data_IF_057518978238
#
_entry.id   IF_057518978238
#
_cell.length_a   1.000
_cell.length_b   1.000
_cell.length_c   1.000
_cell.angle_alpha   90.00
_cell.angle_beta   90.00
_cell.angle_gamma   90.00
#
_symmetry.space_group_name_H-M   'P 1'
#
loop_
_entity.id
_entity.type
_entity.pdbx_description
1 polymer ?
#
# COMPACT_ATOMS: atom_id res chain seq x y z
N UNK A 1 -21.17 103.96 -10.40
CA UNK A 1 -20.02 103.83 -9.24
C UNK A 1 -19.92 103.04 -8.50
N UNK A 2 -18.70 102.23 -8.14
CA UNK A 2 -18.21 101.38 -7.06
C UNK A 2 -18.34 99.67 -7.11
N UNK A 3 -17.27 99.31 -7.88
CA UNK A 3 -16.39 98.26 -8.01
C UNK A 3 -16.95 96.81 -7.11
N UNK A 4 -16.42 96.53 -8.45
CA UNK A 4 -15.93 94.69 -7.93
C UNK A 4 -14.64 94.19 -6.52
N UNK A 5 -14.69 93.10 -6.63
CA UNK A 5 -13.79 92.55 -5.95
C UNK A 5 -13.90 91.17 -6.39
N UNK A 6 -13.14 90.68 -6.29
CA UNK A 6 -13.25 89.00 -7.25
C UNK A 6 -12.62 88.12 -6.09
N UNK A 7 -12.87 87.22 -5.78
CA UNK A 7 -12.06 86.00 -5.19
C UNK A 7 -12.09 84.56 -5.59
N UNK A 8 -11.03 84.68 -6.13
CA UNK A 8 -10.75 82.79 -6.82
C UNK A 8 -10.96 81.99 -5.29
N UNK A 9 -11.73 81.06 -5.61
CA UNK A 9 -11.37 79.53 -4.55
C UNK A 9 -11.15 78.42 -5.25
N UNK A 10 -9.37 78.52 -4.77
CA UNK A 10 -8.84 77.34 -5.47
C UNK A 10 -9.49 75.69 -5.05
N UNK A 11 -10.08 74.91 -5.39
CA UNK A 11 -10.97 73.80 -5.30
C UNK A 11 -9.63 72.73 -5.29
N UNK A 12 -9.02 71.94 -4.29
CA UNK A 12 -8.32 71.19 -4.50
C UNK A 12 -8.89 69.80 -4.48
N UNK A 13 -8.53 68.99 -5.81
CA UNK A 13 -9.90 67.41 -6.07
C UNK A 13 -8.61 66.68 -5.80
N UNK A 14 -8.95 66.19 -4.34
CA UNK A 14 -8.29 65.24 -3.20
C UNK A 14 -8.62 63.62 -4.16
N UNK A 15 -7.52 63.23 -5.13
CA UNK A 15 -8.18 62.16 -6.19
C UNK A 15 -7.63 60.82 -4.77
N UNK A 16 -8.44 60.41 -4.12
CA UNK A 16 -8.47 58.96 -3.35
C UNK A 16 -8.36 57.70 -4.14
N UNK A 17 -6.93 57.29 -4.39
CA UNK A 17 -7.08 56.20 -4.90
C UNK A 17 -7.55 55.07 -4.17
N UNK A 18 -8.29 54.84 -4.44
CA UNK A 18 -9.56 52.70 -3.41
C UNK A 18 -8.02 52.02 -4.15
N UNK A 19 -7.34 51.55 -3.74
CA UNK A 19 -6.52 50.30 -3.65
C UNK A 19 -7.81 49.48 -3.34
N UNK A 20 -8.35 48.40 -4.42
CA UNK A 20 -8.95 47.67 -4.19
C UNK A 20 -7.91 46.40 -4.14
N UNK A 21 -7.52 45.62 -2.70
CA UNK A 21 -7.46 44.68 -2.51
C UNK A 21 -7.97 43.61 -3.04
N UNK A 22 -7.66 42.99 -3.79
CA UNK A 22 -7.46 41.82 -4.88
C UNK A 22 -7.18 41.00 -3.56
N UNK A 23 -8.38 40.76 -2.19
CA UNK A 23 -8.07 39.37 -1.31
C UNK A 23 -8.91 38.28 -2.60
N UNK A 24 -7.32 37.77 -3.26
CA UNK A 24 -7.96 36.41 -4.01
C UNK A 24 -8.29 35.45 -2.68
N UNK A 25 -9.44 35.12 -3.18
CA UNK A 25 -10.08 34.03 -2.38
C UNK A 25 -9.52 32.62 -2.33
N UNK A 26 -8.66 32.41 -1.49
CA UNK A 26 -8.13 31.09 -1.38
C UNK A 26 -9.21 30.35 -1.87
N UNK A 27 -8.64 29.50 -2.73
CA UNK A 27 -9.98 28.10 -3.25
C UNK A 27 -10.03 27.15 -2.11
N UNK A 28 -11.27 26.23 -2.14
CA UNK A 28 -11.16 25.67 -0.90
C UNK A 28 -10.29 24.36 -0.76
N UNK A 29 -9.84 23.93 -0.01
CA UNK A 29 -8.80 22.82 -0.28
C UNK A 29 -9.57 21.59 -0.45
N UNK A 30 -8.84 20.89 -1.62
CA UNK A 30 -9.17 19.52 -2.26
C UNK A 30 -9.44 18.45 -0.94
N UNK A 31 -10.78 18.03 -1.03
CA UNK A 31 -10.60 16.66 -0.16
C UNK A 31 -10.75 15.25 -0.55
N UNK A 32 -9.83 14.86 0.16
CA UNK A 32 -8.94 13.34 0.05
C UNK A 32 -10.20 12.65 0.80
N UNK A 33 -10.34 11.56 0.55
CA UNK A 33 -10.77 10.09 1.64
C UNK A 33 -9.54 9.20 1.81
N UNK A 34 -9.35 8.74 2.70
CA UNK A 34 -8.21 7.40 2.93
C UNK A 34 -9.18 6.36 3.55
N UNK A 35 -9.24 5.21 2.27
CA UNK A 35 -9.85 3.99 3.56
C UNK A 35 -8.80 2.91 3.22
N UNK A 36 -8.50 2.93 4.46
CA UNK A 36 -7.47 1.78 5.34
C UNK A 36 -8.56 0.54 5.43
N UNK A 37 -7.82 -1.15 4.77
CA UNK A 37 -8.49 -2.17 5.70
C UNK A 37 -8.32 -2.07 6.77
N UNK A 38 -7.10 -1.71 8.03
CA UNK A 38 -6.83 -1.82 9.19
C UNK A 38 -5.82 -1.23 9.46
N UNK A 39 -5.69 -0.77 10.83
CA UNK A 39 -4.03 -0.73 11.38
C UNK A 39 -3.09 -1.69 10.95
N UNK A 40 -1.91 -1.50 10.46
CA UNK A 40 -0.54 -2.14 10.37
C UNK A 40 0.42 -1.17 9.91
N UNK A 41 1.45 -1.43 10.34
CA UNK A 41 2.57 -0.99 10.06
C UNK A 41 2.84 -0.28 8.67
N UNK A 42 3.08 -1.26 7.98
CA UNK A 42 3.07 -1.25 6.60
C UNK A 42 1.97 -0.30 5.84
N UNK A 43 0.72 -0.89 6.33
CA UNK A 43 -0.12 0.14 5.51
C UNK A 43 -0.37 1.66 5.82
N UNK A 44 0.25 1.76 6.98
CA UNK A 44 0.13 2.99 7.85
C UNK A 44 1.68 3.78 7.07
N UNK A 45 2.65 2.94 6.85
CA UNK A 45 3.66 3.65 6.03
C UNK A 45 3.42 3.97 4.21
N UNK A 46 2.51 3.15 4.00
CA UNK A 46 1.88 3.44 2.67
C UNK A 46 0.89 4.93 2.94
N UNK A 47 0.06 4.99 3.50
CA UNK A 47 -0.42 6.72 3.80
C UNK A 47 0.85 7.84 4.25
N UNK A 48 1.00 7.30 4.54
CA UNK A 48 2.38 8.54 5.25
C UNK A 48 3.44 9.28 3.90
N UNK A 49 3.59 7.93 2.95
CA UNK A 49 4.26 7.99 1.83
C UNK A 49 3.52 8.50 0.73
N UNK A 50 2.17 8.30 0.53
CA UNK A 50 1.16 9.01 -0.17
C UNK A 50 0.74 10.67 0.29
N UNK A 51 0.77 10.75 1.18
CA UNK A 51 0.69 12.39 1.80
C UNK A 51 2.05 13.14 2.04
N UNK A 52 3.10 12.53 2.18
CA UNK A 52 4.69 12.74 1.93
C UNK A 52 4.80 13.61 0.33
N UNK A 53 4.62 12.23 -0.58
CA UNK A 53 4.51 12.67 -1.72
C UNK A 53 3.37 13.75 -2.30
N UNK A 54 2.15 13.59 -1.53
CA UNK A 54 1.18 14.93 -2.63
C UNK A 54 1.66 15.96 -2.28
N UNK A 55 1.95 16.28 -0.97
CA UNK A 55 2.81 17.65 -0.44
C UNK A 55 4.52 17.78 -0.86
N UNK A 56 5.13 16.78 -1.31
CA UNK A 56 6.08 17.46 -2.61
C UNK A 56 5.75 18.29 -3.60
N UNK A 57 4.84 17.43 -4.14
CA UNK A 57 3.68 18.02 -5.39
C UNK A 57 3.29 19.20 -5.36
N UNK A 58 3.34 19.94 -3.90
CA UNK A 58 2.46 20.97 -4.32
C UNK A 58 0.96 21.53 -3.53
N UNK A 59 0.67 20.05 -2.75
CA UNK A 59 -0.63 19.76 -2.22
C UNK A 59 -0.09 19.83 -0.61
N UNK A 60 -0.39 21.11 -0.29
CA UNK A 60 -0.17 21.11 1.56
C UNK A 60 -1.01 20.84 2.53
N UNK A 61 -0.95 19.59 3.24
CA UNK A 61 -2.26 19.19 4.23
C UNK A 61 -2.67 20.43 4.90
N UNK A 62 -4.12 20.32 4.78
CA UNK A 62 -5.03 21.81 5.93
C UNK A 62 -4.50 22.74 5.20
N UNK A 63 -4.25 23.14 3.79
CA UNK A 63 -4.38 24.21 2.82
C UNK A 63 -4.52 24.25 1.67
N UNK A 64 -3.70 22.92 0.66
CA UNK A 64 -4.38 22.56 -0.18
C UNK A 64 -5.12 21.25 -0.45
N UNK A 65 -4.82 20.84 0.05
CA UNK A 65 -6.01 19.54 0.61
C UNK A 65 -5.86 19.36 2.05
N UNK A 66 -7.19 18.10 2.19
CA UNK A 66 -7.95 17.92 3.90
C UNK A 66 -7.95 16.21 3.38
N UNK A 67 -7.50 15.58 4.24
CA UNK A 67 -7.84 14.60 4.13
C UNK A 67 -8.69 13.48 5.24
N UNK A 68 -9.58 13.05 5.03
CA UNK A 68 -10.82 12.26 5.72
C UNK A 68 -10.07 10.48 5.78
N UNK A 69 -9.79 10.19 6.94
CA UNK A 69 -9.45 8.78 7.00
C UNK A 69 -10.48 7.56 7.98
N UNK A 70 -10.21 6.37 7.71
CA UNK A 70 -11.06 5.70 8.30
C UNK A 70 -10.57 4.23 7.87
N UNK A 71 -11.08 3.47 8.59
CA UNK A 71 -10.84 2.27 8.36
C UNK A 71 -11.28 1.06 8.76
N UNK A 72 -11.73 -0.72 8.80
CA UNK A 72 -12.65 -1.30 8.64
C UNK A 72 -11.94 -2.30 9.84
N UNK A 73 -10.63 -2.31 10.74
CA UNK A 73 -9.46 -3.15 11.42
C UNK A 73 -9.83 -4.56 10.41
N UNK A 74 -9.31 -4.49 9.46
CA UNK A 74 -9.54 -5.59 8.62
C UNK A 74 -11.43 -6.53 8.54
N UNK A 75 -12.11 -5.83 9.04
CA UNK A 75 -13.34 -6.40 8.75
C UNK A 75 -13.83 -6.31 7.14
N UNK A 76 -14.15 -6.81 6.15
CA UNK A 76 -14.72 -6.57 4.42
C UNK A 76 -15.61 -6.32 4.63
N UNK A 77 -16.87 -6.84 5.91
CA UNK A 77 -18.19 -6.61 5.82
C UNK A 77 -18.43 -5.13 6.12
N UNK A 78 -17.41 -4.34 6.67
CA UNK A 78 -17.75 -2.81 6.55
C UNK A 78 -17.41 -1.69 5.56
N UNK A 79 -16.16 -2.17 5.21
CA UNK A 79 -15.83 -1.49 3.53
C UNK A 79 -17.03 -1.03 2.81
N UNK A 80 -18.15 -1.36 2.85
CA UNK A 80 -19.58 -0.64 1.79
C UNK A 80 -19.66 0.40 2.72
N UNK A 81 -19.83 0.48 4.12
CA UNK A 81 -20.47 1.41 4.85
C UNK A 81 -18.98 2.98 5.31
N UNK A 82 -17.80 2.36 5.20
CA UNK A 82 -17.03 3.02 5.10
C UNK A 82 -17.09 4.18 4.14
N UNK A 83 -17.22 2.92 3.05
CA UNK A 83 -16.56 4.41 1.80
C UNK A 83 -18.08 4.85 1.39
N UNK A 84 -19.28 4.68 1.92
CA UNK A 84 -20.31 5.80 1.54
C UNK A 84 -20.06 6.99 2.71
N UNK A 85 -19.86 6.48 3.87
CA UNK A 85 -19.23 7.75 4.44
C UNK A 85 -18.51 8.41 3.80
N UNK A 86 -17.33 7.98 3.33
CA UNK A 86 -16.08 8.81 2.69
C UNK A 86 -16.60 9.86 1.20
N UNK A 87 -17.79 9.09 0.75
CA UNK A 87 -18.58 9.75 -0.21
C UNK A 87 -19.36 10.48 -0.07
N UNK A 88 -20.00 10.90 0.84
CA UNK A 88 -20.89 11.59 2.19
C UNK A 88 -20.29 13.00 2.10
N UNK A 89 -18.31 12.48 1.69
CA UNK A 89 -17.62 13.81 2.20
C UNK A 89 -17.54 14.89 1.35
N UNK A 90 -18.06 14.11 -0.29
CA UNK A 90 -17.73 14.62 -1.81
C UNK A 90 -16.17 15.06 -1.95
N UNK A 91 -15.28 14.07 -1.67
CA UNK A 91 -13.76 13.76 -1.58
C UNK A 91 -13.22 14.08 -3.44
N UNK A 92 -12.62 14.98 -4.03
CA UNK A 92 -12.76 14.67 -5.30
C UNK A 92 -11.43 13.40 -5.63
N UNK A 93 -11.15 13.00 -4.47
CA UNK A 93 -10.23 11.52 -4.86
C UNK A 93 -10.42 10.23 -3.93
N UNK A 94 -10.62 9.26 -3.79
CA UNK A 94 -10.74 8.51 -3.18
C UNK A 94 -8.83 7.54 -2.98
N UNK A 95 -7.85 7.74 -1.89
CA UNK A 95 -7.31 6.68 -2.13
C UNK A 95 -7.74 5.36 -0.73
N UNK A 96 -7.07 4.48 -1.92
CA UNK A 96 -7.60 3.15 -1.12
C UNK A 96 -6.18 2.09 -1.05
N UNK A 97 -6.75 1.65 0.28
CA UNK A 97 -5.49 0.74 0.81
C UNK A 97 -5.97 -0.91 0.49
N UNK A 98 -5.12 -1.67 0.28
CA UNK A 98 -5.53 -3.03 -0.20
C UNK A 98 -6.65 -3.34 -1.00
N UNK A 99 -6.37 -4.75 -1.52
CA UNK A 99 -7.30 -5.24 -2.51
C UNK A 99 -8.59 -4.81 -2.42
N UNK A 100 -9.25 -6.12 -1.38
CA UNK A 100 -10.72 -5.99 -0.91
C UNK A 100 -11.13 -4.33 -0.89
N UNK A 101 -10.23 -3.74 -0.18
CA UNK A 101 -11.05 -1.88 -0.07
C UNK A 101 -11.19 -1.76 -1.63
N UNK A 102 -10.10 -1.77 -2.57
CA UNK A 102 -9.91 -1.68 -3.97
C UNK A 102 -11.31 -1.97 -4.64
N UNK A 103 -11.54 -3.21 -4.52
CA UNK A 103 -12.59 -3.85 -5.49
C UNK A 103 -13.84 -3.43 -4.54
N UNK A 104 -14.21 -2.87 -3.49
CA UNK A 104 -15.56 -2.54 -2.98
C UNK A 104 -15.62 -1.11 -3.48
N UNK A 105 -14.46 -0.06 -3.10
CA UNK A 105 -14.69 1.14 -3.82
C UNK A 105 -14.94 1.12 -5.14
N UNK A 106 -14.10 0.21 -6.25
CA UNK A 106 -14.48 0.69 -7.50
C UNK A 106 -16.14 0.87 -7.82
N UNK A 107 -16.24 -0.69 -7.27
CA UNK A 107 -18.09 -1.10 -7.36
C UNK A 107 -18.75 0.57 -6.95
N UNK A 108 -18.69 0.68 -5.49
CA UNK A 108 -19.22 2.28 -4.55
C UNK A 108 -19.53 2.73 -5.17
N UNK A 109 -18.52 3.30 -5.58
CA UNK A 109 -17.77 4.62 -6.60
C UNK A 109 -18.42 4.83 -7.74
N UNK A 110 -18.47 3.89 -8.66
CA UNK A 110 -18.88 3.91 -10.40
C UNK A 110 -20.21 5.03 -10.55
N UNK A 111 -19.73 6.12 -11.61
CA UNK A 111 -20.70 7.00 -12.13
C UNK A 111 -20.40 8.06 -11.15
N UNK A 112 -19.92 8.14 -10.06
CA UNK A 112 -20.20 9.26 -8.83
C UNK A 112 -19.01 10.26 -9.44
N UNK A 113 -18.24 10.35 -10.22
CA UNK A 113 -17.05 11.23 -10.78
C UNK A 113 -15.99 11.35 -10.28
N UNK A 114 -15.90 10.79 -8.72
CA UNK A 114 -14.76 10.44 -7.57
C UNK A 114 -13.65 9.70 -8.01
N UNK A 115 -12.27 9.95 -8.25
CA UNK A 115 -11.25 9.44 -8.81
C UNK A 115 -10.45 8.50 -7.73
N UNK A 116 -10.27 7.06 -8.05
CA UNK A 116 -9.92 5.62 -6.91
C UNK A 116 -7.93 6.10 -7.30
N UNK A 117 -7.48 6.17 -6.36
CA UNK A 117 -5.75 5.73 -6.02
C UNK A 117 -5.77 4.87 -5.58
N UNK A 118 -5.38 3.72 -5.94
CA UNK A 118 -5.07 2.56 -4.95
C UNK A 118 -3.72 2.18 -4.70
N UNK A 119 -3.44 1.60 -3.32
CA UNK A 119 -1.98 1.05 -3.24
C UNK A 119 -2.10 0.02 -2.23
N UNK A 120 -0.74 -0.63 -2.39
CA UNK A 120 -1.04 -1.98 -1.69
C UNK A 120 -1.84 -3.14 -1.86
N UNK A 121 -1.80 -3.05 -3.35
CA UNK A 121 -2.73 -3.67 -4.49
C UNK A 121 -1.79 -4.72 -5.11
N UNK A 122 -1.45 -6.45 -5.07
CA UNK A 122 -0.55 -6.71 -5.54
C UNK A 122 -0.64 -7.08 -6.92
N UNK A 123 -1.89 -8.04 -8.01
CA UNK A 123 -2.41 -7.49 -8.99
C UNK A 123 -4.03 -6.87 -9.29
N UNK A 124 -3.44 -5.95 -9.45
CA UNK A 124 -4.44 -4.65 -9.98
C UNK A 124 -5.34 -5.64 -11.23
N UNK A 125 -4.96 -6.20 -12.49
CA UNK A 125 -5.66 -6.95 -13.60
C UNK A 125 -6.26 -8.40 -12.76
N UNK A 126 -5.49 -8.91 -12.30
CA UNK A 126 -6.60 -9.95 -11.51
C UNK A 126 -7.11 -9.97 -10.52
N UNK A 127 -7.45 -8.74 -9.79
CA UNK A 127 -8.61 -7.67 -8.78
C UNK A 127 -9.40 -7.22 -9.84
N UNK A 128 -9.18 -7.01 -10.95
CA UNK A 128 -9.97 -6.83 -12.27
C UNK A 128 -10.44 -4.90 -11.86
N UNK A 129 -9.35 -4.21 -11.32
CA UNK A 129 -9.60 -2.78 -10.89
C UNK A 129 -8.79 -2.75 -12.23
N UNK A 130 -7.74 -2.58 -13.02
CA UNK A 130 -7.74 -1.90 -14.21
C UNK A 130 -7.74 -2.98 -15.27
N UNK A 131 -7.82 -2.54 -16.55
CA UNK A 131 -7.40 -3.75 -17.50
C UNK A 131 -6.33 -4.45 -17.74
N UNK A 132 -5.25 -3.47 -17.82
CA UNK A 132 -4.44 -3.93 -18.19
C UNK A 132 -3.17 -3.78 -17.09
N UNK A 133 -1.67 -3.69 -17.48
CA UNK A 133 -0.51 -3.78 -16.97
C UNK A 133 0.06 -2.14 -17.67
N UNK A 134 -0.62 -1.76 -18.57
CA UNK A 134 -0.05 -0.41 -19.29
C UNK A 134 -0.98 0.85 -19.57
N UNK A 135 -2.37 0.17 -18.75
CA UNK A 135 -3.45 1.71 -18.46
C UNK A 135 -4.37 1.74 -17.22
N UNK A 136 -4.47 2.70 -16.40
CA UNK A 136 -6.07 2.46 -15.83
C UNK A 136 -7.09 2.29 -16.66
N UNK A 137 -7.81 2.52 -15.38
CA UNK A 137 -9.43 2.66 -15.46
C UNK A 137 -10.05 3.26 -15.31
N UNK A 138 -11.42 3.60 -16.11
CA UNK A 138 -12.32 5.04 -16.07
C UNK A 138 -12.59 5.38 -14.77
N UNK A 139 -11.63 6.54 -14.18
CA UNK A 139 -11.50 6.90 -12.51
C UNK A 139 -10.94 6.32 -11.97
N UNK A 140 -9.72 5.34 -12.34
CA UNK A 140 -8.87 4.30 -11.28
C UNK A 140 -7.74 3.56 -11.83
N UNK A 141 -6.86 4.01 -10.87
CA UNK A 141 -5.07 3.80 -11.01
C UNK A 141 -4.41 3.59 -9.98
N UNK A 142 -3.04 3.15 -9.89
CA UNK A 142 -2.90 3.61 -8.68
C UNK A 142 -1.40 2.92 -8.66
N UNK A 143 -1.01 2.30 -7.57
CA UNK A 143 0.65 1.56 -6.93
C UNK A 143 0.42 0.45 -6.54
N UNK A 144 1.16 -0.46 -6.93
CA UNK A 144 1.10 -1.90 -6.26
C UNK A 144 2.48 -2.40 -5.44
N UNK A 145 1.94 -3.31 -4.97
CA UNK A 145 3.03 -3.98 -3.96
C UNK A 145 3.62 -5.21 -4.46
N UNK A 146 3.10 -5.43 -5.92
CA UNK A 146 3.75 -7.19 -6.67
C UNK A 146 5.18 -7.30 -6.07
N UNK A 147 5.25 -8.16 -5.11
CA UNK A 147 6.85 -8.82 -4.99
C UNK A 147 7.00 -9.44 -6.16
N UNK A 148 8.74 -9.17 -6.57
CA UNK A 148 9.14 -9.73 -7.11
C UNK A 148 9.79 -11.42 -6.71
N UNK A 149 9.06 -12.32 -7.01
CA UNK A 149 8.50 -13.63 -6.82
C UNK A 149 10.37 -14.29 -6.96
N UNK A 150 10.64 -13.99 -8.04
CA UNK A 150 12.29 -14.44 -8.78
C UNK A 150 13.12 -14.46 -7.06
N UNK A 151 13.25 -13.20 -7.09
CA UNK A 151 14.05 -12.19 -5.78
C UNK A 151 13.94 -13.00 -4.69
N UNK A 152 12.34 -13.45 -4.04
CA UNK A 152 12.00 -13.62 -3.18
C UNK A 152 12.48 -15.53 -3.09
N UNK A 153 12.20 -16.29 -4.16
CA UNK A 153 13.09 -17.70 -3.94
C UNK A 153 14.14 -17.49 -4.02
N UNK A 154 14.96 -16.74 -4.89
CA UNK A 154 16.55 -16.70 -4.80
C UNK A 154 17.25 -16.23 -3.18
N UNK A 155 16.40 -15.33 -2.65
CA UNK A 155 16.66 -14.82 -1.22
C UNK A 155 16.20 -16.57 -0.08
N UNK A 156 15.34 -16.91 -0.72
CA UNK A 156 14.76 -17.96 -0.11
C UNK A 156 16.48 -19.27 -0.12
N UNK A 157 16.94 -19.40 -1.43
CA UNK A 157 17.93 -20.46 -1.47
C UNK A 157 19.04 -20.07 -0.95
N UNK A 158 19.36 -18.77 -1.11
CA UNK A 158 20.49 -17.85 -0.06
C UNK A 158 20.60 -18.87 1.57
N UNK A 159 19.16 -18.31 1.99
CA UNK A 159 18.69 -18.50 3.40
C UNK A 159 18.98 -19.80 3.98
N UNK A 160 18.11 -20.50 2.84
CA UNK A 160 17.62 -21.77 3.19
C UNK A 160 18.30 -23.27 1.94
N UNK A 161 19.77 -23.27 1.55
CA UNK A 161 20.09 -23.85 0.22
C UNK A 161 19.71 -25.29 0.44
N UNK A 162 19.19 -25.62 1.57
CA UNK A 162 18.60 -27.42 1.21
C UNK A 162 17.01 -27.64 1.09
N UNK A 163 16.75 -26.40 1.18
CA UNK A 163 14.70 -26.04 0.89
C UNK A 163 14.46 -26.29 -0.44
N UNK A 164 13.60 -27.27 -0.55
CA UNK A 164 12.80 -27.89 -1.87
C UNK A 164 11.82 -28.06 -2.04
N UNK A 165 11.08 -27.80 -1.12
CA UNK A 165 9.30 -27.60 -1.16
C UNK A 165 8.78 -26.48 -0.35
N UNK A 166 8.52 -25.06 -0.99
CA UNK A 166 7.91 -23.91 -0.42
C UNK A 166 6.23 -24.07 -0.12
N UNK A 167 5.87 -23.66 0.54
CA UNK A 167 5.05 -23.56 1.82
C UNK A 167 4.11 -22.52 1.51
N UNK A 168 3.09 -22.53 0.91
CA UNK A 168 2.03 -20.86 1.01
C UNK A 168 0.94 -21.57 1.56
N UNK A 169 0.77 -20.64 2.77
CA UNK A 169 -0.52 -20.48 3.38
C UNK A 169 -1.72 -19.35 2.06
N UNK A 170 -2.34 -19.46 2.13
CA UNK A 170 -3.28 -18.31 1.33
C UNK A 170 -4.28 -18.22 1.48
N UNK A 171 -5.35 -16.88 1.86
CA UNK A 171 -6.44 -16.91 1.65
C UNK A 171 -7.62 -17.06 0.41
N UNK A 172 -8.09 -17.87 0.27
CA UNK A 172 -8.63 -17.96 -1.38
C UNK A 172 -10.00 -17.34 -1.78
N UNK A 173 -10.41 -16.24 -0.58
CA UNK A 173 -11.37 -15.89 -0.96
C UNK A 173 -10.62 -14.39 -1.46
N UNK A 174 -9.89 -14.25 -1.36
CA UNK A 174 -8.63 -12.67 -1.60
C UNK A 174 -8.02 -13.00 -2.88
N UNK A 175 -8.40 -11.71 -3.91
CA UNK A 175 -7.74 -11.81 -5.40
C UNK A 175 -6.27 -11.66 -5.17
N UNK A 176 -5.76 -10.87 -4.48
CA UNK A 176 -4.37 -10.84 -4.10
C UNK A 176 -3.53 -12.01 -3.94
N UNK A 177 -3.96 -13.07 -3.00
CA UNK A 177 -3.19 -14.46 -2.66
C UNK A 177 -3.32 -15.67 -3.64
N UNK A 178 -4.63 -15.46 -4.16
CA UNK A 178 -4.47 -16.49 -5.10
C UNK A 178 -3.47 -16.30 -6.76
N UNK A 179 -3.98 -14.99 -6.86
CA UNK A 179 -2.78 -14.26 -8.09
C UNK A 179 -1.43 -14.56 -7.80
N UNK A 180 -0.89 -14.42 -6.30
CA UNK A 180 0.46 -14.52 -5.92
C UNK A 180 0.86 -16.00 -5.97
N UNK A 181 0.05 -16.63 -5.55
CA UNK A 181 -0.48 -18.11 -5.75
C UNK A 181 0.02 -18.85 -7.07
N UNK A 182 -0.49 -18.05 -7.59
CA UNK A 182 -0.28 -18.85 -9.39
C UNK A 182 1.26 -18.33 -9.97
N UNK A 183 1.50 -17.14 -9.60
CA UNK A 183 2.46 -16.35 -9.63
C UNK A 183 4.14 -17.13 -8.83
N UNK A 184 3.55 -18.01 -7.78
CA UNK A 184 4.78 -18.52 -7.21
C UNK A 184 4.82 -19.62 -8.13
N UNK A 185 3.71 -20.66 -8.27
CA UNK A 185 3.72 -21.81 -8.87
C UNK A 185 4.23 -21.35 -10.47
N UNK A 186 4.08 -20.30 -10.80
CA UNK A 186 4.56 -20.38 -12.25
C UNK A 186 6.33 -20.04 -12.00
N UNK A 187 7.13 -19.48 -11.15
CA UNK A 187 8.30 -19.07 -10.73
C UNK A 187 9.02 -20.34 -10.59
N UNK A 188 8.57 -21.11 -9.36
CA UNK A 188 9.22 -22.19 -8.27
C UNK A 188 9.95 -23.16 -9.21
N UNK A 189 9.73 -23.57 -10.12
CA UNK A 189 10.15 -24.51 -11.26
C UNK A 189 11.75 -24.29 -11.75
N UNK A 190 11.65 -22.91 -11.77
CA UNK A 190 13.21 -22.27 -12.37
C UNK A 190 14.05 -21.74 -11.51
N UNK A 191 13.20 -21.65 -9.63
CA UNK A 191 14.48 -22.03 -8.54
C UNK A 191 14.00 -22.94 -7.62
N UNK A 192 14.00 -24.77 -8.42
CA UNK A 192 14.25 -25.07 -8.19
C UNK A 192 13.29 -25.84 -6.30
N UNK A 193 11.98 -25.47 -6.79
CA UNK A 193 11.47 -25.18 -5.42
C UNK A 193 9.97 -25.83 -6.03
N UNK A 194 9.60 -27.26 -5.75
CA UNK A 194 7.99 -27.38 -5.30
C UNK A 194 7.33 -26.60 -4.23
N UNK A 195 5.82 -26.22 -5.04
CA UNK A 195 4.93 -25.46 -4.35
C UNK A 195 3.90 -26.16 -3.56
N UNK A 196 3.94 -25.76 -2.08
CA UNK A 196 2.88 -26.67 -1.47
C UNK A 196 1.64 -25.27 -0.82
N UNK A 197 0.85 -25.07 -1.38
CA UNK A 197 0.03 -24.42 -1.63
C UNK A 197 -1.01 -24.78 -0.19
N UNK A 198 -1.31 -24.03 0.98
CA UNK A 198 -2.62 -24.25 1.40
C UNK A 198 -3.78 -23.08 1.37
N UNK A 199 -5.10 -24.01 1.66
CA UNK A 199 -6.08 -22.70 1.67
C UNK A 199 -6.21 -22.07 3.26
N UNK A 200 -6.47 -20.85 3.51
CA UNK A 200 -6.56 -20.64 5.49
C UNK A 200 -7.62 -19.38 5.18
N UNK A 201 -8.75 -19.58 5.49
CA UNK A 201 -10.24 -18.41 5.18
C UNK A 201 -10.32 -18.83 6.44
N UNK A 202 -9.94 -18.76 7.33
CA UNK A 202 -10.66 -18.31 8.64
C UNK A 202 -9.46 -17.93 9.66
N UNK A 203 -9.21 -16.93 10.90
CA UNK A 203 -8.14 -16.89 11.41
C UNK A 203 -8.14 -17.59 12.08
N UNK A 204 -8.82 -18.59 12.81
CA UNK A 204 -9.29 -19.96 13.77
C UNK A 204 -8.61 -20.99 13.70
N UNK A 205 -7.99 -21.26 11.90
CA UNK A 205 -7.82 -22.30 11.10
C UNK A 205 -6.60 -21.93 11.01
N UNK A 206 -5.80 -21.08 11.45
CA UNK A 206 -4.50 -21.00 10.86
C UNK A 206 -4.06 -21.97 11.20
N UNK A 207 -3.54 -22.19 12.89
CA UNK A 207 -2.49 -23.15 13.34
C UNK A 207 -2.70 -24.25 12.75
N UNK A 208 -3.86 -24.97 12.29
CA UNK A 208 -4.10 -26.45 12.15
C UNK A 208 -3.56 -26.14 10.42
N UNK A 209 -4.05 -25.13 9.58
CA UNK A 209 -3.39 -25.34 8.05
C UNK A 209 -2.33 -24.69 8.11
N UNK A 210 -1.16 -24.17 8.93
CA UNK A 210 0.06 -24.14 8.85
C UNK A 210 0.71 -25.59 9.24
N UNK A 211 0.20 -25.99 11.05
CA UNK A 211 0.63 -27.20 11.33
C UNK A 211 0.42 -28.34 10.05
N UNK A 212 -0.49 -28.00 8.95
CA UNK A 212 -0.53 -29.26 7.83
C UNK A 212 0.82 -29.29 6.78
N UNK A 213 1.49 -28.16 7.01
CA UNK A 213 3.04 -28.66 6.10
C UNK A 213 3.98 -29.12 6.86
N UNK A 214 3.73 -29.63 8.08
CA UNK A 214 4.67 -30.28 8.63
C UNK A 214 4.98 -31.94 7.69
N UNK A 215 6.28 -31.77 7.51
CA UNK A 215 7.25 -33.17 6.44
C UNK A 215 6.71 -32.64 4.86
N UNK A 216 5.73 -31.54 5.14
CA UNK A 216 5.61 -31.56 2.98
C UNK A 216 6.52 -29.77 2.96
N UNK A 217 6.35 -28.97 3.67
CA UNK A 217 6.89 -28.04 3.15
C UNK A 217 9.01 -27.71 3.80
N UNK A 218 9.97 -27.06 3.65
CA UNK A 218 10.89 -27.02 4.24
C UNK A 218 11.07 -25.87 4.64
N UNK A 219 10.37 -24.73 3.85
CA UNK A 219 9.65 -22.96 4.41
C UNK A 219 8.60 -22.87 3.83
N UNK A 220 7.82 -22.20 4.75
CA UNK A 220 6.59 -21.13 4.10
C UNK A 220 7.35 -19.79 3.91
N UNK A 221 6.69 -19.63 2.82
CA UNK A 221 6.33 -17.73 2.46
C UNK A 221 5.28 -18.25 2.93
N UNK A 222 4.97 -16.71 4.25
CA UNK A 222 3.27 -15.90 4.13
C UNK A 222 3.41 -14.21 3.36
N UNK A 223 2.70 -14.80 2.28
CA UNK A 223 2.20 -13.90 1.42
C UNK A 223 1.48 -12.19 1.97
N UNK A 224 1.43 -11.24 1.26
CA UNK A 224 1.14 -9.71 1.67
C UNK A 224 -0.37 -10.41 2.07
N UNK A 225 -1.05 -10.97 2.64
CA UNK A 225 -2.36 -11.53 3.16
C UNK A 225 -2.89 -10.60 3.86
N UNK A 226 -4.18 -10.09 3.64
CA UNK A 226 -5.19 -9.27 4.55
C UNK A 226 -5.66 -10.06 6.17
N UNK A 227 -5.55 -11.31 5.79
CA UNK A 227 -6.59 -12.14 6.84
C UNK A 227 -5.37 -13.27 7.59
N UNK A 228 -3.74 -13.28 7.02
CA UNK A 228 -2.77 -13.89 7.71
C UNK A 228 -1.35 -12.82 8.28
N UNK A 229 -1.13 -11.42 7.72
CA UNK A 229 -0.07 -10.27 8.01
C UNK A 229 -0.84 -10.01 9.55
N UNK A 230 -2.21 -9.48 9.64
CA UNK A 230 -2.41 -9.21 10.94
C UNK A 230 -2.39 -10.38 12.41
N UNK A 231 -2.85 -11.53 11.33
CA UNK A 231 -1.82 -12.30 12.55
C UNK A 231 -0.62 -13.75 12.55
N UNK A 232 -0.27 -12.75 12.20
CA UNK A 232 1.19 -13.54 11.66
C UNK A 232 2.35 -13.92 12.98
N UNK A 233 2.25 -13.28 14.05
CA UNK A 233 2.47 -13.78 15.40
C UNK A 233 1.83 -15.22 15.63
N UNK A 234 0.86 -15.74 15.29
CA UNK A 234 0.20 -17.18 15.34
C UNK A 234 0.47 -18.00 14.14
N UNK A 235 0.73 -17.43 13.12
CA UNK A 235 1.24 -18.10 11.59
C UNK A 235 2.98 -18.74 12.21
N UNK A 236 3.21 -17.98 12.93
CA UNK A 236 4.90 -17.82 13.34
C UNK A 236 5.01 -18.79 14.54
N UNK A 237 4.29 -18.61 15.46
CA UNK A 237 3.74 -19.59 16.41
C UNK A 237 3.44 -21.03 15.53
N UNK A 238 2.54 -21.15 15.12
CA UNK A 238 2.44 -22.71 14.12
C UNK A 238 3.38 -23.38 13.68
N UNK A 239 4.02 -22.39 12.62
CA UNK A 239 5.58 -22.45 11.83
C UNK A 239 6.06 -23.48 12.85
N UNK A 240 6.60 -22.58 14.42
CA UNK A 240 8.14 -22.75 14.91
C UNK A 240 7.57 -24.56 15.41
N UNK A 241 6.54 -24.42 16.02
CA UNK A 241 6.34 -26.10 16.62
C UNK A 241 6.00 -26.89 15.17
N UNK A 242 5.62 -26.55 14.35
CA UNK A 242 5.94 -27.40 13.06
C UNK A 242 7.51 -27.47 12.50
N UNK A 243 8.41 -26.92 13.32
CA UNK A 243 9.97 -26.96 12.85
C UNK A 243 10.09 -26.43 11.37
N UNK A 244 9.21 -25.59 10.58
CA UNK A 244 9.33 -25.19 9.57
C UNK A 244 10.03 -23.19 9.57
N UNK A 245 10.90 -23.16 8.73
CA UNK A 245 11.12 -21.75 9.09
C UNK A 245 10.27 -20.82 7.94
N UNK A 246 10.05 -19.83 7.86
CA UNK A 246 9.15 -18.21 7.79
C UNK A 246 10.09 -17.54 6.42
N UNK A 247 10.07 -17.16 5.88
CA UNK A 247 10.21 -15.84 5.10
C UNK A 247 8.72 -15.48 4.82
N UNK A 248 9.20 -13.79 5.07
CA UNK A 248 7.57 -13.32 5.01
C UNK A 248 7.55 -11.78 3.92
N UNK A 249 6.77 -11.45 3.55
CA UNK A 249 6.22 -10.94 2.78
C UNK A 249 6.69 -9.35 2.92
N UNK A 250 6.83 -9.38 4.43
CA UNK A 250 6.49 -8.20 5.51
C UNK A 250 7.71 -8.02 6.30
N UNK A 251 8.44 -6.90 6.44
CA UNK A 251 9.80 -7.00 7.58
C UNK A 251 9.60 -7.01 8.85
N UNK A 252 8.61 -5.74 9.16
CA UNK A 252 8.03 -5.41 10.21
C UNK A 252 8.02 -6.19 11.63
N UNK A 253 7.67 -7.35 10.88
CA UNK A 253 7.62 -9.02 11.89
C UNK A 253 8.59 -9.16 11.91
N UNK A 254 9.73 -9.42 11.19
CA UNK A 254 10.97 -9.78 11.13
C UNK A 254 11.99 -9.01 11.96
N UNK A 255 11.76 -7.39 11.56
CA UNK A 255 12.39 -6.35 12.78
C UNK A 255 12.02 -6.77 14.52
N UNK A 256 10.57 -7.06 14.45
CA UNK A 256 9.97 -7.52 16.34
C UNK A 256 10.57 -8.87 16.69
N UNK A 257 11.17 -9.86 15.39
CA UNK A 257 12.30 -10.75 15.97
C UNK A 257 10.79 -11.92 16.18
N UNK A 258 9.48 -11.83 15.34
CA UNK A 258 8.68 -12.64 15.27
C UNK A 258 8.59 -13.83 14.66
N UNK A 259 9.55 -13.34 13.08
CA UNK A 259 9.22 -14.45 12.06
C UNK A 259 10.92 -14.11 11.61
N UNK A 260 11.47 -15.23 10.96
CA UNK A 260 12.89 -15.42 10.69
C UNK A 260 13.51 -14.57 9.44
N UNK A 261 13.09 -14.33 8.62
CA UNK A 261 13.38 -13.60 7.47
C UNK A 261 12.38 -12.90 6.79
N UNK A 262 12.61 -11.63 6.53
CA UNK A 262 11.36 -11.57 5.05
C UNK A 262 12.68 -11.01 3.71
N UNK A 263 11.54 -10.80 2.73
CA UNK A 263 12.34 -10.25 1.19
C UNK A 263 10.86 -9.77 0.62
N UNK A 264 11.11 -8.42 1.44
CA UNK A 264 9.77 -7.18 1.20
C UNK A 264 10.02 -6.06 0.59
N UNK A 265 9.06 -5.59 -0.04
CA UNK A 265 8.99 -4.22 -0.53
C UNK A 265 8.31 -3.18 0.21
N UNK A 266 8.90 -2.12 0.09
CA UNK A 266 9.38 -0.77 0.22
C UNK A 266 7.70 -0.17 0.69
N UNK A 267 6.88 -0.17 1.41
CA UNK A 267 5.84 0.12 1.59
C UNK A 267 5.59 1.65 1.51
N UNK A 268 6.39 2.12 2.29
CA UNK A 268 6.38 3.96 2.05
C UNK A 268 6.54 4.37 0.66
N UNK A 269 7.18 3.48 -0.27
CA UNK A 269 7.56 3.98 -1.26
C UNK A 269 6.67 3.30 -2.30
N UNK A 270 5.82 2.43 -2.23
CA UNK A 270 4.26 1.91 -2.37
C UNK A 270 3.47 3.36 -2.51
N UNK A 271 3.59 4.10 -1.57
CA UNK A 271 2.64 5.42 -0.60
C UNK A 271 3.06 6.67 -1.64
N UNK A 272 4.42 6.48 -1.49
CA UNK A 272 5.09 7.88 -2.66
C UNK A 272 4.39 8.04 -4.08
N UNK A 273 4.49 6.28 -4.67
CA UNK A 273 3.91 6.51 -5.66
C UNK A 273 3.02 6.58 -6.36
N UNK A 274 1.59 6.02 -5.22
CA UNK A 274 0.40 6.42 -5.31
C UNK A 274 0.05 8.07 -5.62
N UNK A 275 0.98 8.51 -4.51
CA UNK A 275 0.88 10.15 -4.30
C UNK A 275 1.61 10.63 -4.99
N UNK A 276 2.58 10.64 -6.18
CA UNK A 276 2.72 11.53 -7.12
C UNK A 276 1.75 10.94 -8.61
N UNK A 277 0.83 9.71 -8.46
CA UNK A 277 -0.08 9.57 -9.36
C UNK A 277 -1.32 10.19 -8.99
N UNK A 278 -2.00 10.61 -7.13
CA UNK A 278 -3.12 11.32 -7.43
C UNK A 278 -2.48 12.57 -7.46
N UNK A 279 -1.54 13.32 -7.30
CA UNK A 279 -0.86 14.94 -7.95
C UNK A 279 -1.41 15.27 -9.49
N UNK A 280 -1.03 13.93 -9.95
CA UNK A 280 -0.92 13.87 -11.34
C UNK A 280 -2.41 14.28 -11.93
N UNK A 281 -3.61 13.43 -11.22
CA UNK A 281 -4.92 13.31 -11.31
C UNK A 281 -5.31 14.55 -10.96
N UNK A 282 -5.28 15.08 -9.51
CA UNK A 282 -5.50 16.47 -9.10
C UNK A 282 -4.55 17.68 -10.20
N UNK A 283 -3.74 17.51 -10.58
CA UNK A 283 -3.65 18.60 -11.69
C UNK A 283 -4.21 18.32 -13.14
N UNK A 284 -5.31 17.54 -13.59
CA UNK A 284 -6.34 16.88 -14.70
C UNK A 284 -5.73 15.76 -15.14
N UNK A 285 -4.75 15.36 -14.95
CA UNK A 285 -4.73 13.67 -15.85
C UNK A 285 -5.61 13.03 -15.78
N UNK A 286 -5.90 11.91 -16.55
CA UNK A 286 -6.78 11.34 -16.91
C UNK A 286 -6.60 9.63 -16.53
N UNK A 287 -7.17 9.67 -15.36
CA UNK A 287 -6.16 8.27 -14.70
C UNK A 287 -6.43 6.98 -15.58
N UNK A 288 -7.31 6.78 -16.35
CA UNK A 288 -7.07 5.81 -17.45
C UNK A 288 -6.23 5.80 -18.50
N UNK A 289 -5.16 6.76 -18.95
CA UNK A 289 -3.81 6.75 -19.35
C UNK A 289 -2.33 6.85 -18.47
N UNK A 290 -2.69 6.32 -17.07
CA UNK A 290 -1.62 6.13 -16.33
C UNK A 290 -1.35 4.69 -15.99
N UNK A 291 -0.51 4.32 -16.38
CA UNK A 291 -0.59 3.21 -15.75
C UNK A 291 -0.13 2.32 -14.63
N UNK A 292 -0.54 1.56 -14.13
CA UNK A 292 -0.11 1.07 -12.69
C UNK A 292 0.80 0.35 -12.43
N UNK A 293 1.66 1.89 -11.15
CA UNK A 293 3.36 1.35 -10.75
C UNK A 293 3.54 0.39 -10.15
N UNK A 294 4.85 -0.29 -10.88
CA UNK A 294 5.32 -1.76 -10.27
C UNK A 294 6.25 -0.87 -8.87
N UNK A 295 6.47 -1.75 -8.30
CA UNK A 295 7.80 -1.55 -7.10
C UNK A 295 8.97 -1.94 -8.41
N UNK A 296 10.41 -1.45 -8.44
CA UNK A 296 11.32 -1.83 -9.13
C UNK A 296 12.20 -2.80 -8.02
N UNK A 297 13.12 -3.41 -8.52
CA UNK A 297 13.78 -4.22 -7.87
C UNK A 297 14.25 -3.79 -6.58
N UNK A 298 14.80 -2.50 -6.95
CA UNK A 298 15.66 -1.56 -5.79
C UNK A 298 14.39 -1.18 -4.67
N UNK A 299 13.09 -1.34 -4.67
CA UNK A 299 12.35 -1.17 -4.03
C UNK A 299 11.88 -2.20 -3.03
N UNK A 300 12.84 -3.48 -3.11
CA UNK A 300 12.96 -4.72 -2.19
C UNK A 300 13.94 -4.71 -1.56
N UNK A 301 13.88 -5.13 -0.49
CA UNK A 301 14.82 -5.53 0.48
C UNK A 301 14.96 -7.11 1.27
N UNK A 302 16.02 -7.66 1.54
CA UNK A 302 15.79 -8.82 2.67
C UNK A 302 16.19 -8.24 4.23
N UNK A 303 15.17 -8.65 5.22
CA UNK A 303 15.38 -8.48 6.32
C UNK A 303 15.54 -9.67 6.93
N UNK A 304 16.95 -10.25 7.93
CA UNK A 304 17.01 -11.25 8.66
C UNK A 304 16.75 -11.08 10.35
N UNK A 305 16.10 -11.90 11.53
CA UNK A 305 16.25 -11.51 12.53
C UNK A 305 17.24 -12.75 13.10
N UNK A 306 18.21 -12.24 13.78
CA UNK A 306 18.83 -13.46 14.73
C UNK A 306 18.29 -13.74 16.16
N UNK A 307 17.29 -13.48 16.45
CA UNK A 307 16.30 -13.40 17.21
C UNK A 307 15.74 -14.84 16.81
N UNK A 308 14.72 -14.47 15.73
CA UNK A 308 14.11 -14.97 15.24
C UNK A 308 14.57 -16.74 14.50
N UNK A 309 15.44 -16.47 13.87
CA UNK A 309 16.64 -17.33 13.32
C UNK A 309 16.51 -18.57 14.23
N UNK A 310 17.50 -17.71 15.67
CA UNK A 310 17.92 -18.84 16.79
C UNK A 310 16.61 -19.61 17.43
N UNK A 311 15.59 -18.74 17.17
CA UNK A 311 14.27 -19.60 17.69
C UNK A 311 13.92 -20.60 16.99
N UNK A 312 13.86 -20.58 15.47
CA UNK A 312 13.65 -21.78 14.51
C UNK A 312 14.67 -22.74 14.87
N UNK A 313 15.98 -22.39 15.50
CA UNK A 313 16.50 -23.38 15.44
C UNK A 313 17.76 -23.28 13.57
N UNK A 314 17.78 -21.98 12.69
CA UNK A 314 18.23 -21.81 11.99
C UNK A 314 19.32 -21.11 11.82
N UNK A 315 20.58 -21.57 11.52
CA UNK A 315 21.57 -20.60 11.48
C UNK A 315 21.83 -19.81 10.28
N UNK A 316 22.24 -18.40 10.30
CA UNK A 316 22.62 -17.71 9.51
C UNK A 316 23.31 -18.14 7.96
N UNK A 317 23.46 -18.02 6.82
CA UNK A 317 24.37 -18.79 6.28
C UNK A 317 25.61 -17.68 5.86
N UNK A 318 27.13 -18.55 6.30
CA UNK A 318 28.08 -17.37 6.25
C UNK A 318 27.97 -16.20 4.48
N UNK A 319 27.18 -16.92 3.49
CA UNK A 319 27.01 -15.91 2.59
C UNK A 319 26.13 -14.48 2.97
N UNK A 320 25.58 -14.58 3.89
CA UNK A 320 24.34 -13.87 4.52
C UNK A 320 25.07 -12.96 5.61
N UNK A 321 26.19 -13.34 5.89
CA UNK A 321 26.64 -12.35 7.10
C UNK A 321 27.05 -11.28 7.24
N UNK A 322 27.59 -10.42 6.21
CA UNK A 322 27.70 -9.42 6.14
C UNK A 322 26.89 -8.63 5.21
N UNK A 323 25.37 -8.67 4.93
CA UNK A 323 24.38 -8.48 4.03
C UNK A 323 24.07 -7.02 4.23
N UNK A 324 24.21 -6.33 5.56
CA UNK A 324 23.65 -5.11 6.25
C UNK A 324 22.05 -5.92 6.08
N UNK A 325 21.59 -6.87 6.45
CA UNK A 325 20.02 -6.79 6.26
C UNK A 325 19.78 -7.78 7.40
N UNK A 326 20.58 -7.60 8.64
CA UNK A 326 20.55 -8.72 9.50
C UNK A 326 19.94 -7.73 10.87
N UNK A 327 18.84 -7.95 11.42
CA UNK A 327 18.29 -7.35 12.99
C UNK A 327 18.56 -7.81 14.26
N UNK A 328 19.10 -7.25 15.09
CA UNK A 328 18.64 -8.27 16.52
C UNK A 328 17.64 -9.21 16.94
#
# INVERSE_FOLDING_TARGET
MKNLKSGLLSGLVLAGVLAAGISGAAADPVRIGVANFGEHPQLNAAIAGFKKSLTDNGFVDGKDVVYTESHTNFDASLVPQMIAKLQAEQPKLVYTITTPVSQIAKKALAGSGINIVFSAVTDPVAAKLVPSWEAGDDGMTGATDLQDIAAVMEFTKKLLPNAKRFGVPYNPGEANDVALVEKIKEAAPAAGFEVVAVGVDNVNDIQQRIASFAGKADVIYTPASNLLQPAVAAVSAAARQAGIPIVNSDDGAVRDGVVPASFSVNYEQVGINAGKIAADILKGADPKTIAPSRPAYADHAPTISKKAMAAFGVEIPASLADCGCIVD
#
